data_IF_290487140615
#
_entry.id   IF_290487140615
#
_cell.length_a   1.000
_cell.length_b   1.000
_cell.length_c   1.000
_cell.angle_alpha   90.00
_cell.angle_beta   90.00
_cell.angle_gamma   90.00
#
_symmetry.space_group_name_H-M   'P 1'
#
loop_
_entity.id
_entity.type
_entity.pdbx_description
1 polymer ?
#
# COMPACT_ATOMS: atom_id res chain seq x y z
N UNK A 1 4.01 -17.88 17.37
CA UNK A 1 4.41 -16.10 17.44
C UNK A 1 3.55 -16.64 16.00
N UNK A 2 2.34 -15.59 16.19
CA UNK A 2 1.50 -14.98 14.63
C UNK A 2 2.39 -13.92 14.11
N UNK A 3 3.00 -13.60 12.82
CA UNK A 3 3.26 -12.91 11.89
C UNK A 3 2.26 -12.05 10.72
N UNK A 4 1.88 -10.54 10.98
CA UNK A 4 1.37 -10.23 9.87
C UNK A 4 2.20 -9.91 8.39
N UNK A 5 2.21 -9.63 7.39
CA UNK A 5 2.89 -9.27 6.64
C UNK A 5 2.26 -8.22 5.64
N UNK A 6 2.57 -7.09 5.44
CA UNK A 6 1.48 -5.91 4.69
C UNK A 6 2.64 -5.36 3.20
N UNK A 7 1.74 -6.02 2.46
CA UNK A 7 2.04 -5.20 0.99
C UNK A 7 1.33 -3.42 1.29
N UNK A 8 1.54 -2.82 1.48
CA UNK A 8 1.07 -1.49 1.47
C UNK A 8 0.39 -1.27 0.19
N UNK A 9 -0.61 0.09 0.36
CA UNK A 9 -1.50 0.82 -0.68
C UNK A 9 -0.15 1.16 -1.14
N UNK A 10 -0.40 2.07 -2.67
CA UNK A 10 0.62 2.48 -2.73
C UNK A 10 0.10 4.28 -3.45
N UNK A 11 0.64 5.29 -3.71
CA UNK A 11 -0.07 6.16 -4.07
C UNK A 11 1.36 7.10 -5.16
N UNK A 12 0.62 6.75 -6.77
CA UNK A 12 1.57 7.07 -8.05
C UNK A 12 0.83 7.39 -8.85
N UNK A 13 1.78 8.13 -10.02
CA UNK A 13 1.19 8.45 -11.45
C UNK A 13 0.86 7.14 -12.22
N UNK A 14 1.30 6.28 -12.16
CA UNK A 14 0.87 5.10 -12.67
C UNK A 14 1.35 3.37 -11.92
N UNK A 15 0.51 2.31 -12.27
CA UNK A 15 0.94 1.30 -11.95
C UNK A 15 0.71 0.12 -12.66
N UNK A 16 1.80 -0.96 -12.65
CA UNK A 16 1.51 -1.87 -13.53
C UNK A 16 1.37 -3.68 -12.77
N UNK A 17 0.66 -4.27 -13.37
CA UNK A 17 0.39 -5.62 -12.74
C UNK A 17 1.67 -6.43 -12.20
N UNK A 18 2.79 -6.35 -13.15
CA UNK A 18 4.70 -6.57 -12.75
C UNK A 18 4.98 -5.65 -11.50
N UNK A 19 4.83 -5.04 -11.32
CA UNK A 19 5.28 -3.64 -10.09
C UNK A 19 3.86 -4.13 -8.73
N UNK A 20 2.89 -4.78 -8.71
CA UNK A 20 1.86 -5.28 -7.45
C UNK A 20 2.24 -6.77 -6.97
N UNK A 21 3.38 -7.24 -7.65
CA UNK A 21 3.79 -8.80 -7.46
C UNK A 21 4.38 -8.28 -5.49
N UNK A 22 4.03 -9.10 -4.61
CA UNK A 22 4.73 -8.83 -3.44
C UNK A 22 5.76 -10.11 -3.58
N UNK A 23 6.67 -10.28 -4.33
CA UNK A 23 7.77 -10.97 -4.05
C UNK A 23 8.12 -11.38 -3.40
N UNK A 24 9.11 -10.37 -2.45
CA UNK A 24 9.94 -10.39 -1.41
C UNK A 24 8.88 -10.46 -0.48
N UNK A 25 8.00 -10.29 0.18
CA UNK A 25 7.05 -10.91 1.03
C UNK A 25 7.02 -12.24 1.37
N UNK A 26 6.46 -12.68 -0.11
CA UNK A 26 6.68 -14.13 -0.36
C UNK A 26 7.38 -14.87 0.01
N UNK A 27 9.24 -14.52 -0.42
CA UNK A 27 10.61 -15.02 -0.11
C UNK A 27 10.47 -15.10 1.53
N UNK A 28 10.30 -13.67 2.56
CA UNK A 28 10.14 -13.93 3.51
C UNK A 28 9.28 -14.62 4.35
N UNK A 29 8.16 -14.90 4.06
CA UNK A 29 6.57 -15.40 4.23
C UNK A 29 7.64 -16.96 4.52
N UNK A 30 8.02 -17.21 3.53
CA UNK A 30 8.18 -18.78 2.94
C UNK A 30 9.52 -19.05 4.35
N UNK A 31 10.21 -18.55 4.07
CA UNK A 31 11.54 -18.44 5.20
C UNK A 31 10.86 -18.34 6.94
N UNK A 32 10.01 -17.43 6.81
CA UNK A 32 9.58 -17.19 8.26
C UNK A 32 8.74 -18.86 8.84
N UNK A 33 7.88 -19.32 7.84
CA UNK A 33 6.96 -20.59 8.15
C UNK A 33 8.32 -21.88 8.06
N UNK A 34 9.01 -22.03 7.70
CA UNK A 34 9.78 -22.79 7.42
C UNK A 34 10.92 -22.98 8.96
N UNK A 35 10.68 -21.86 9.62
CA UNK A 35 11.15 -21.51 10.79
C UNK A 35 10.09 -21.87 12.05
N UNK A 36 8.75 -22.23 11.65
CA UNK A 36 8.06 -22.42 12.38
C UNK A 36 6.97 -20.98 12.97
N UNK A 37 7.28 -19.97 12.15
CA UNK A 37 6.39 -18.94 12.45
C UNK A 37 5.30 -19.17 11.98
N UNK A 38 4.08 -18.48 12.31
CA UNK A 38 3.03 -18.40 11.28
C UNK A 38 2.52 -17.24 10.47
N UNK A 39 2.70 -17.25 9.51
CA UNK A 39 2.94 -15.86 8.72
C UNK A 39 1.57 -15.76 8.07
N UNK A 40 0.92 -14.49 8.05
CA UNK A 40 0.00 -14.13 6.66
C UNK A 40 0.19 -13.30 6.01
N UNK A 41 -0.21 -12.97 4.88
CA UNK A 41 0.55 -11.74 3.91
C UNK A 41 -1.26 -11.47 4.11
N UNK A 42 -1.11 -9.64 3.68
CA UNK A 42 -2.57 -8.88 3.54
C UNK A 42 -1.73 -7.90 2.38
N UNK A 43 -1.95 -8.13 1.13
CA UNK A 43 -2.09 -7.50 0.05
C UNK A 43 -2.89 -6.50 -0.17
N UNK A 44 -2.59 -5.33 -0.18
CA UNK A 44 -3.64 -4.05 -0.51
C UNK A 44 -3.41 -3.81 -1.37
N UNK A 45 -2.32 -4.64 -2.83
CA UNK A 45 -2.45 -3.86 -3.95
C UNK A 45 -2.95 -5.17 -4.73
N UNK A 46 -3.64 -6.32 -4.00
CA UNK A 46 -4.10 -7.65 -5.19
C UNK A 46 -5.86 -6.85 -5.45
N UNK A 47 -5.87 -5.85 -5.37
CA UNK A 47 -7.61 -4.68 -5.91
C UNK A 47 -7.05 -4.24 -7.15
N UNK A 48 -8.23 -4.04 -7.96
CA UNK A 48 -8.27 -3.07 -9.50
C UNK A 48 -8.93 -2.15 -8.66
N UNK A 49 -8.76 -1.44 -7.46
CA UNK A 49 -9.41 -0.46 -6.73
C UNK A 49 -8.44 0.74 -6.79
N UNK A 50 -8.66 1.87 -7.18
CA UNK A 50 -7.46 3.11 -7.77
C UNK A 50 -8.76 4.24 -7.62
N UNK A 51 -8.10 5.19 -7.04
CA UNK A 51 -8.88 6.73 -6.84
C UNK A 51 -8.01 7.62 -7.08
N UNK A 52 -8.55 8.84 -8.24
CA UNK A 52 -7.98 10.16 -7.87
C UNK A 52 -7.51 10.82 -6.81
N UNK A 53 -6.50 11.43 -6.37
CA UNK A 53 -5.86 12.05 -5.47
C UNK A 53 -5.02 13.44 -5.79
N UNK A 54 -5.49 14.10 -4.83
CA UNK A 54 -4.70 15.23 -4.99
C UNK A 54 -3.11 15.17 -5.29
N UNK A 55 -2.30 15.61 -6.39
CA UNK A 55 -1.13 15.52 -6.06
C UNK A 55 -0.13 16.38 -5.03
N UNK A 56 0.99 15.63 -4.42
CA UNK A 56 1.54 16.23 -3.22
C UNK A 56 2.07 17.65 -4.15
N UNK A 57 2.69 18.19 -2.68
CA UNK A 57 3.38 19.68 -3.55
C UNK A 57 4.65 19.59 -3.62
N UNK A 58 5.28 18.63 -3.40
CA UNK A 58 6.70 17.87 -4.13
C UNK A 58 6.59 17.60 -5.12
N UNK A 59 5.47 17.02 -5.88
CA UNK A 59 5.17 16.69 -7.27
C UNK A 59 4.55 18.07 -7.76
N UNK A 60 4.63 19.34 -7.88
CA UNK A 60 3.43 20.35 -8.27
C UNK A 60 4.64 20.84 -9.78
N UNK A 61 5.88 20.00 -9.41
CA UNK A 61 6.68 20.67 -10.74
C UNK A 61 6.04 19.72 -11.96
N UNK A 62 5.55 18.83 -11.98
CA UNK A 62 4.95 17.93 -12.59
C UNK A 62 3.98 17.95 -13.52
N UNK A 63 3.50 18.74 -12.89
CA UNK A 63 1.92 19.75 -13.29
C UNK A 63 2.15 19.87 -14.70
N UNK A 64 2.58 20.53 -15.09
CA UNK A 64 2.99 21.31 -16.75
C UNK A 64 3.05 19.53 -17.30
N UNK A 65 3.62 18.54 -17.11
CA UNK A 65 3.82 17.40 -18.10
C UNK A 65 2.81 16.63 -18.06
N UNK A 66 2.40 16.26 -16.43
CA UNK A 66 1.42 15.41 -16.26
C UNK A 66 -0.17 16.19 -16.29
N UNK A 67 -0.29 16.05 -17.92
CA UNK A 67 -1.68 17.07 -17.62
C UNK A 67 -2.96 15.48 -18.11
N UNK A 68 -3.76 15.64 -17.09
CA UNK A 68 -4.93 14.95 -17.16
C UNK A 68 -5.51 15.14 -18.29
N UNK A 69 -6.10 14.03 -18.96
CA UNK A 69 -6.94 13.97 -20.40
C UNK A 69 -5.97 14.23 -21.52
N UNK A 70 -4.83 14.47 -21.64
CA UNK A 70 -3.66 14.42 -22.65
C UNK A 70 -4.30 12.92 -23.40
N UNK A 71 -4.80 13.14 -24.86
CA UNK A 71 -4.85 11.92 -25.68
C UNK A 71 -3.57 11.90 -26.76
N UNK A 72 -2.50 12.76 -26.84
CA UNK A 72 -1.28 13.04 -27.55
C UNK A 72 -0.87 11.38 -27.53
N UNK A 73 -0.05 10.93 -29.00
CA UNK A 73 0.32 9.66 -28.91
C UNK A 73 1.75 9.44 -27.64
N UNK A 74 2.40 10.93 -27.25
CA UNK A 74 3.31 11.18 -26.42
C UNK A 74 3.06 11.38 -25.38
N UNK A 75 1.67 11.43 -24.91
CA UNK A 75 1.34 10.98 -23.30
C UNK A 75 2.24 10.97 -22.27
N UNK A 76 2.60 11.36 -21.28
CA UNK A 76 2.60 10.61 -20.05
C UNK A 76 1.87 10.59 -19.05
N UNK A 77 2.00 10.58 -17.91
CA UNK A 77 1.51 9.54 -17.48
C UNK A 77 0.02 10.66 -16.77
N UNK A 78 -0.98 10.52 -16.74
CA UNK A 78 -2.12 11.59 -15.75
C UNK A 78 -2.35 11.62 -14.40
N UNK A 79 -3.43 11.37 -14.18
CA UNK A 79 -4.03 11.51 -12.53
C UNK A 79 -2.66 10.64 -11.73
N UNK A 80 -2.87 11.95 -10.49
CA UNK A 80 -2.04 11.04 -9.15
C UNK A 80 -2.78 9.79 -8.30
N UNK A 81 -2.68 8.97 -8.35
CA UNK A 81 -3.63 7.88 -7.73
C UNK A 81 -3.37 7.22 -6.54
N UNK A 82 -4.34 7.02 -5.52
CA UNK A 82 -4.20 6.00 -4.24
C UNK A 82 -4.69 4.79 -5.33
N UNK A 83 -3.33 3.75 -5.13
CA UNK A 83 -3.94 2.47 -5.76
C UNK A 83 -3.71 1.47 -4.52
N UNK A 84 -4.86 0.58 -4.99
CA UNK A 84 -5.09 -0.82 -3.80
C UNK A 84 -6.30 -0.19 -2.33
N UNK A 85 -5.99 -1.31 -1.55
CA UNK A 85 -7.39 -1.01 -0.29
C UNK A 85 -7.26 0.33 0.19
N UNK A 86 -8.13 1.08 0.61
CA UNK A 86 -8.55 2.35 1.53
C UNK A 86 -7.70 1.97 2.68
N UNK A 87 -7.38 3.06 3.93
CA UNK A 87 -7.02 2.46 5.20
C UNK A 87 -7.81 2.36 6.13
N UNK A 88 -9.28 2.52 5.92
CA UNK A 88 -10.18 2.29 6.91
C UNK A 88 -10.79 0.32 6.30
N UNK A 89 -10.40 -0.22 5.10
CA UNK A 89 -10.36 -1.21 4.81
C UNK A 89 -9.19 -2.27 5.45
N UNK A 90 -7.92 -1.61 5.39
CA UNK A 90 -7.00 -2.28 5.81
C UNK A 90 -7.04 -2.51 7.66
N UNK A 91 -7.24 -0.97 7.76
CA UNK A 91 -7.73 -1.43 9.90
C UNK A 91 -8.77 -2.30 9.52
N UNK A 92 -9.90 -2.53 9.13
CA UNK A 92 -11.25 -3.41 9.87
C UNK A 92 -10.37 -4.71 9.24
N UNK A 93 -9.44 -5.12 8.30
CA UNK A 93 -8.90 -6.56 8.24
C UNK A 93 -7.32 -6.77 8.88
N UNK A 94 -7.37 -5.96 9.24
CA UNK A 94 -6.13 -5.81 10.55
C UNK A 94 -6.85 -6.26 11.69
N UNK A 95 -8.01 -5.39 12.06
CA UNK A 95 -8.79 -5.80 13.60
C UNK A 95 -9.66 -7.19 13.05
N UNK A 96 -10.23 -8.12 11.83
CA UNK A 96 -10.66 -9.30 12.23
C UNK A 96 -9.46 -10.33 12.43
N UNK A 97 -8.57 -9.68 12.04
CA UNK A 97 -7.17 -10.95 12.66
C UNK A 97 -7.15 -10.84 14.31
N UNK A 98 -7.58 -12.31 14.79
CA UNK A 98 -7.29 -12.59 16.04
C UNK A 98 -5.65 -12.03 16.03
N UNK A 99 -5.11 -10.96 17.61
CA UNK A 99 -3.99 -10.85 17.37
C UNK A 99 -4.11 -11.03 19.36
N UNK A 100 -2.80 -11.97 19.12
CA UNK A 100 -2.59 -12.12 20.80
C UNK A 100 -1.40 -11.10 20.86
N UNK A 101 -1.96 -9.59 21.19
CA UNK A 101 -0.94 -8.61 21.68
C UNK A 101 -0.98 -8.74 23.28
N UNK A 102 0.54 -9.13 23.77
CA UNK A 102 0.36 -8.21 25.40
C UNK A 102 0.45 -7.04 25.10
N UNK A 103 -1.05 -6.49 25.66
CA UNK A 103 -1.50 -4.88 25.71
C UNK A 103 -0.03 -4.21 25.81
N UNK A 104 0.53 -3.65 24.83
CA UNK A 104 1.25 -2.48 24.68
C UNK A 104 0.51 -1.53 24.94
N UNK A 105 0.58 -0.68 26.83
CA UNK A 105 0.11 0.32 27.04
C UNK A 105 0.28 1.44 26.46
N UNK A 106 -0.37 2.59 26.10
CA UNK A 106 -1.21 3.25 25.10
C UNK A 106 0.01 4.48 25.39
N UNK A 107 1.53 5.02 25.13
CA UNK A 107 2.11 5.95 25.28
C UNK A 107 2.55 6.31 23.79
N UNK A 108 2.35 7.28 23.40
CA UNK A 108 2.80 8.74 22.37
C UNK A 108 3.38 7.91 21.31
N UNK A 109 2.17 7.89 20.71
CA UNK A 109 2.78 8.61 18.53
C UNK A 109 1.30 9.36 18.90
N UNK A 110 1.35 10.62 19.13
CA UNK A 110 0.83 11.12 17.58
C UNK A 110 2.05 12.37 17.08
N UNK A 111 1.85 12.25 15.61
CA UNK A 111 2.62 13.04 15.20
C UNK A 111 2.45 14.50 15.50
N UNK A 112 3.25 15.64 16.49
CA UNK A 112 3.28 17.13 16.30
C UNK A 112 3.25 17.28 15.45
N UNK A 113 1.97 18.64 15.03
CA UNK A 113 1.90 19.79 14.45
C UNK A 113 2.49 20.08 12.93
#
# INVERSE_FOLDING_TARGET
>A
MKLLLIQPPVADFYQTTMRTLPVGLLYLAASLRSNGISVEILDCQATEEKRVIETPAEFAYLKPFYRPGNLSPFKLYGHYRHYGLWWDDIRARIRARPCVLPRLSKKSILPNP
#
